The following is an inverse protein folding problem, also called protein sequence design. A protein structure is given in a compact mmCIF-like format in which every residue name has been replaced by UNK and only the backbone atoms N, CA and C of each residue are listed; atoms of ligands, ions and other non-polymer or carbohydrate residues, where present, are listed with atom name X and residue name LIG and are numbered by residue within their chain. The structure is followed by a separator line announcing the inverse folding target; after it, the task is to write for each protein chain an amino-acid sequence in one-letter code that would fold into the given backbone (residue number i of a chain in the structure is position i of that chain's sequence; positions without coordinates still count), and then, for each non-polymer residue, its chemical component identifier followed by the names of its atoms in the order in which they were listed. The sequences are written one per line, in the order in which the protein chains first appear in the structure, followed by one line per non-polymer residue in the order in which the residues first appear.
data_IF_765014056573
#
_entry.id   IF_765014056573
#
_cell.length_a   1.000
_cell.length_b   1.000
_cell.length_c   1.000
_cell.angle_alpha   90.00
_cell.angle_beta   90.00
_cell.angle_gamma   90.00
#
_symmetry.space_group_name_H-M   'P 1'
#
loop_
_entity.id
_entity.type
_entity.pdbx_description
1 polymer ?
#
# COMPACT_ATOMS: atom_id res chain seq x y z
N UNK A 1 -17.47 -8.92 -89.54
CA UNK A 1 -18.84 -8.19 -89.77
C UNK A 1 -18.24 -7.72 -88.97
N UNK A 2 -17.94 -6.19 -88.85
CA UNK A 2 -17.76 -5.49 -87.89
C UNK A 2 -18.28 -5.36 -86.70
N UNK A 3 -18.37 -5.08 -85.51
CA UNK A 3 -18.85 -4.30 -84.65
C UNK A 3 -17.68 -3.03 -84.34
N UNK A 4 -18.63 -1.51 -84.16
CA UNK A 4 -17.72 -0.16 -83.87
C UNK A 4 -17.68 -0.24 -81.74
N UNK A 5 -16.35 0.45 -82.14
CA UNK A 5 -16.02 0.90 -80.63
C UNK A 5 -16.65 2.78 -80.47
N UNK A 6 -17.32 2.67 -79.55
CA UNK A 6 -18.41 3.42 -78.97
C UNK A 6 -17.62 4.32 -77.77
N UNK A 7 -16.86 5.00 -78.23
CA UNK A 7 -16.40 6.20 -77.33
C UNK A 7 -17.32 7.08 -76.28
N UNK A 8 -17.49 6.63 -74.48
CA UNK A 8 -17.95 7.04 -74.12
C UNK A 8 -17.52 8.35 -73.03
N UNK A 9 -17.91 9.50 -73.07
CA UNK A 9 -17.26 10.68 -72.25
C UNK A 9 -17.39 10.87 -71.28
N UNK A 10 -18.51 9.81 -70.65
CA UNK A 10 -18.35 9.55 -68.84
C UNK A 10 -17.61 8.97 -68.18
N UNK A 11 -16.59 8.87 -68.43
CA UNK A 11 -15.38 8.32 -67.46
C UNK A 11 -14.34 9.22 -66.47
N UNK A 12 -14.67 10.43 -67.38
CA UNK A 12 -13.62 11.35 -66.53
C UNK A 12 -14.28 12.03 -65.36
N UNK A 13 -16.06 11.71 -65.26
CA UNK A 13 -16.27 12.59 -64.36
C UNK A 13 -15.97 11.77 -62.60
N UNK A 14 -15.76 10.93 -63.02
CA UNK A 14 -16.00 9.91 -61.65
C UNK A 14 -14.61 9.91 -60.58
N UNK A 15 -13.76 9.94 -61.47
CA UNK A 15 -12.31 9.67 -61.68
C UNK A 15 -12.22 10.92 -60.67
N UNK A 16 -12.55 12.24 -60.52
CA UNK A 16 -12.34 13.64 -59.74
C UNK A 16 -13.14 13.36 -58.67
N UNK A 17 -14.23 12.98 -58.97
CA UNK A 17 -14.87 12.69 -57.48
C UNK A 17 -14.72 11.52 -56.25
N UNK A 18 -13.94 10.64 -56.49
CA UNK A 18 -13.59 9.61 -55.91
C UNK A 18 -12.20 10.25 -54.74
N UNK A 19 -11.37 11.07 -55.81
CA UNK A 19 -10.37 12.08 -55.32
C UNK A 19 -10.60 13.02 -54.14
N UNK A 20 -11.61 13.72 -54.63
CA UNK A 20 -12.20 14.50 -53.45
C UNK A 20 -12.24 13.95 -51.77
N UNK A 21 -13.54 12.85 -52.22
CA UNK A 21 -13.87 11.83 -51.33
C UNK A 21 -12.81 11.39 -50.41
N UNK A 22 -11.75 10.95 -50.58
CA UNK A 22 -10.43 10.18 -50.48
C UNK A 22 -10.22 11.36 -49.52
N UNK A 23 -9.54 12.63 -50.06
CA UNK A 23 -8.94 13.87 -49.17
C UNK A 23 -9.78 14.14 -47.89
N UNK A 24 -11.38 13.97 -48.05
CA UNK A 24 -11.66 14.54 -46.87
C UNK A 24 -11.90 13.67 -45.58
N UNK A 25 -11.91 12.41 -46.25
CA UNK A 25 -11.91 11.19 -45.32
C UNK A 25 -10.27 10.87 -44.32
N UNK A 26 -9.33 11.87 -45.35
CA UNK A 26 -8.21 11.84 -44.28
C UNK A 26 -7.61 12.81 -43.75
N UNK A 27 -8.61 13.99 -43.77
CA UNK A 27 -8.39 14.90 -43.12
C UNK A 27 -9.35 14.58 -41.75
N UNK A 28 -10.55 13.60 -41.59
CA UNK A 28 -11.21 13.84 -40.62
C UNK A 28 -10.37 12.42 -39.68
N UNK A 29 -9.67 11.93 -39.79
CA UNK A 29 -8.81 10.60 -39.37
C UNK A 29 -7.60 11.15 -38.74
N UNK A 30 -6.97 12.50 -39.22
CA UNK A 30 -5.89 12.91 -38.68
C UNK A 30 -6.39 13.80 -37.11
N UNK A 31 -7.66 14.46 -37.96
CA UNK A 31 -8.21 15.49 -36.14
C UNK A 31 -8.48 14.60 -34.89
N UNK A 32 -8.97 13.25 -35.10
CA UNK A 32 -9.63 12.31 -34.35
C UNK A 32 -8.26 11.78 -33.36
N UNK A 33 -7.00 11.58 -34.42
CA UNK A 33 -6.01 10.86 -32.94
C UNK A 33 -5.10 11.95 -32.55
N UNK A 34 -5.08 12.88 -32.07
CA UNK A 34 -4.95 14.12 -31.61
C UNK A 34 -5.59 14.21 -29.77
N UNK A 35 -6.75 14.01 -30.14
CA UNK A 35 -7.44 14.05 -28.57
C UNK A 35 -7.44 12.71 -27.21
N UNK A 36 -6.26 11.76 -27.78
CA UNK A 36 -6.14 10.98 -26.98
C UNK A 36 -4.76 11.49 -25.79
N UNK A 37 -4.79 12.20 -25.70
CA UNK A 37 -3.06 12.37 -24.98
C UNK A 37 -3.16 13.13 -23.40
N UNK A 38 -4.50 13.28 -23.19
CA UNK A 38 -4.43 14.34 -21.92
C UNK A 38 -5.12 13.62 -20.66
N UNK A 39 -4.87 11.99 -20.59
CA UNK A 39 -5.14 11.49 -18.59
C UNK A 39 -4.32 12.46 -17.83
N UNK A 40 -5.08 13.29 -17.27
CA UNK A 40 -3.73 13.46 -16.15
C UNK A 40 -3.92 12.19 -15.58
N UNK A 41 -2.54 11.64 -14.97
CA UNK A 41 -1.53 10.76 -14.17
C UNK A 41 -1.84 11.35 -12.49
N UNK A 42 -2.98 10.53 -12.05
CA UNK A 42 -2.59 10.84 -10.78
C UNK A 42 -2.04 10.42 -9.79
N UNK A 43 -1.15 11.30 -9.54
CA UNK A 43 -0.03 11.50 -8.67
C UNK A 43 -0.97 10.80 -7.23
N UNK A 44 -0.87 10.05 -6.91
CA UNK A 44 -1.57 9.27 -5.62
C UNK A 44 -0.08 9.64 -4.50
N UNK A 45 -0.08 10.56 -3.75
CA UNK A 45 0.39 11.12 -2.33
C UNK A 45 0.51 10.00 -1.31
N UNK A 46 1.19 9.07 -0.75
CA UNK A 46 1.61 8.31 0.33
C UNK A 46 0.46 8.89 1.71
N UNK A 47 -0.21 8.95 1.95
CA UNK A 47 -0.48 9.84 3.80
C UNK A 47 0.70 9.92 4.21
N UNK A 48 0.20 10.52 4.86
CA UNK A 48 1.32 10.91 6.19
C UNK A 48 0.10 11.34 7.68
N UNK A 49 0.83 10.66 8.80
CA UNK A 49 -0.38 10.32 9.96
C UNK A 49 -0.21 11.41 10.78
N UNK A 50 -1.05 12.18 11.29
CA UNK A 50 -1.59 13.21 12.03
C UNK A 50 -0.92 13.02 13.76
N UNK A 51 -0.64 11.71 13.93
CA UNK A 51 -0.41 11.16 15.50
C UNK A 51 1.22 11.83 14.85
N UNK A 52 1.48 12.41 16.45
CA UNK A 52 2.43 12.43 17.22
C UNK A 52 3.00 11.76 18.33
N UNK A 53 4.72 11.89 18.72
CA UNK A 53 4.92 11.17 19.80
C UNK A 53 4.67 12.19 21.04
N UNK A 54 4.27 11.39 21.79
CA UNK A 54 3.46 11.58 23.07
C UNK A 54 1.71 11.27 22.81
N UNK A 55 0.89 11.11 22.04
CA UNK A 55 -0.19 11.04 21.83
C UNK A 55 -0.75 9.86 22.08
N UNK A 56 -2.04 9.52 22.68
CA UNK A 56 -2.10 7.96 22.92
C UNK A 56 -2.99 7.27 21.61
N UNK A 57 -1.92 6.35 21.91
CA UNK A 57 -2.12 5.42 20.27
C UNK A 57 -4.06 4.73 20.40
N UNK A 58 -4.54 5.03 19.15
CA UNK A 58 -5.91 4.68 19.01
C UNK A 58 -5.77 3.28 18.99
N UNK A 59 -6.84 2.77 20.22
CA UNK A 59 -7.47 1.62 20.48
C UNK A 59 -7.81 0.41 19.48
N UNK A 60 -7.41 -0.63 18.94
CA UNK A 60 -7.99 -1.19 18.10
C UNK A 60 -8.50 -3.00 19.00
N UNK A 61 -8.94 -3.74 17.68
CA UNK A 61 -9.15 -4.87 18.06
C UNK A 61 -9.23 -5.78 16.55
N UNK A 62 -8.15 -6.60 16.46
CA UNK A 62 -7.80 -7.17 14.94
C UNK A 62 -7.90 -8.23 15.29
N UNK A 63 -8.16 -9.45 14.11
CA UNK A 63 -7.58 -10.62 14.11
C UNK A 63 -6.45 -10.97 13.78
N UNK A 64 -6.01 -12.01 14.41
CA UNK A 64 -4.73 -12.59 14.38
C UNK A 64 -4.43 -13.60 13.61
N UNK A 65 -3.35 -13.73 12.98
CA UNK A 65 -2.45 -15.01 12.27
C UNK A 65 -2.05 -16.11 13.17
N UNK A 66 -1.94 -15.65 14.89
CA UNK A 66 -1.69 -16.48 16.16
C UNK A 66 -2.85 -17.28 16.45
N UNK A 67 -4.06 -16.56 15.97
CA UNK A 67 -5.75 -17.23 16.27
C UNK A 67 -6.21 -16.04 17.13
N UNK A 68 -7.55 -16.05 17.09
CA UNK A 68 -8.33 -15.30 18.05
C UNK A 68 -8.22 -13.80 17.46
N UNK A 69 -8.31 -12.79 18.51
CA UNK A 69 -8.21 -11.44 18.34
C UNK A 69 -7.29 -10.74 19.10
N UNK A 70 -6.43 -9.95 18.70
CA UNK A 70 -5.89 -8.91 19.50
C UNK A 70 -5.99 -7.19 19.91
N UNK A 71 -6.13 -6.82 20.65
CA UNK A 71 -6.77 -5.63 21.41
C UNK A 71 -5.27 -4.88 21.88
N UNK A 72 -5.71 -3.73 21.27
CA UNK A 72 -4.11 -3.16 21.80
C UNK A 72 -3.99 -2.47 23.26
N UNK A 73 -5.04 -2.17 23.82
CA UNK A 73 -4.96 -1.64 25.48
C UNK A 73 -5.08 -2.91 25.89
N UNK A 74 -4.94 -4.01 25.53
CA UNK A 74 -4.85 -5.47 26.57
C UNK A 74 -3.17 -5.41 27.13
N UNK A 75 -2.78 -4.80 26.25
CA UNK A 75 -1.05 -4.43 26.79
C UNK A 75 -0.46 -3.45 27.51
N UNK A 76 -1.54 -2.40 27.97
CA UNK A 76 -1.53 -1.40 28.92
C UNK A 76 -1.18 -1.95 30.22
N UNK A 77 0.11 -1.36 31.23
CA UNK A 77 0.88 -1.97 31.84
C UNK A 77 1.42 -2.99 31.99
N UNK A 78 1.63 -4.16 30.62
CA UNK A 78 2.35 -5.19 30.61
C UNK A 78 3.38 -5.38 29.84
N UNK A 79 3.20 -4.30 28.59
CA UNK A 79 4.34 -4.61 27.22
C UNK A 79 4.43 -3.57 26.46
N UNK A 80 5.46 -2.93 26.04
CA UNK A 80 5.29 -2.33 24.83
C UNK A 80 5.06 -2.74 23.66
N UNK A 81 4.65 -1.76 22.25
CA UNK A 81 4.14 -2.47 21.62
C UNK A 81 4.53 -1.74 20.44
N UNK A 82 5.00 -2.03 19.41
CA UNK A 82 5.31 -2.54 18.00
C UNK A 82 4.19 -2.67 17.02
N UNK A 83 3.86 -1.49 16.49
CA UNK A 83 2.86 -1.31 15.47
C UNK A 83 3.39 -1.26 13.83
N UNK A 84 3.92 -2.45 12.80
CA UNK A 84 4.40 -2.11 11.65
C UNK A 84 3.08 -2.84 10.74
N UNK A 85 2.94 -1.12 10.61
CA UNK A 85 2.31 -1.01 9.41
C UNK A 85 2.98 -1.69 7.84
N UNK A 86 2.07 -2.38 7.13
CA UNK A 86 2.54 -2.46 5.80
C UNK A 86 1.94 -2.75 4.44
N UNK A 87 2.11 -2.19 3.29
CA UNK A 87 1.00 -2.60 2.30
C UNK A 87 0.57 -3.37 2.23
N UNK A 88 0.99 -4.69 1.78
CA UNK A 88 0.09 -5.83 1.20
C UNK A 88 1.27 -6.87 1.41
N UNK A 89 1.12 -8.37 1.92
CA UNK A 89 1.99 -9.69 2.14
C UNK A 89 2.45 -9.81 0.94
N UNK A 90 3.73 -10.43 0.54
CA UNK A 90 4.35 -10.98 -0.57
C UNK A 90 4.91 -10.04 -1.11
N UNK A 91 5.10 -8.38 -1.48
CA UNK A 91 5.58 -7.44 -1.63
C UNK A 91 6.85 -7.53 -1.52
N UNK A 92 7.85 -7.07 -2.51
CA UNK A 92 9.39 -7.36 -2.08
C UNK A 92 9.64 -6.19 -0.11
N UNK A 93 9.03 -5.28 -0.44
CA UNK A 93 9.70 -4.49 0.52
C UNK A 93 8.53 -4.95 1.89
N UNK A 94 7.97 -5.82 2.03
CA UNK A 94 7.05 -6.33 2.92
C UNK A 94 7.69 -7.17 3.43
N UNK A 95 8.11 -8.16 2.77
CA UNK A 95 9.37 -9.58 2.41
C UNK A 95 10.14 -8.77 3.73
N UNK A 96 11.17 -8.29 3.32
CA UNK A 96 12.17 -7.45 3.50
C UNK A 96 12.06 -6.47 5.24
N UNK A 97 11.01 -5.99 4.85
CA UNK A 97 10.62 -5.78 6.84
C UNK A 97 10.26 -6.46 7.25
N UNK A 98 9.59 -7.73 6.96
CA UNK A 98 9.09 -8.78 7.98
C UNK A 98 10.14 -9.47 8.65
N UNK A 99 10.89 -9.77 7.53
CA UNK A 99 12.65 -10.55 8.00
C UNK A 99 13.40 -9.54 8.95
N UNK A 100 13.21 -8.29 8.68
CA UNK A 100 14.48 -7.92 9.26
C UNK A 100 13.88 -7.55 10.63
N UNK A 101 12.48 -7.82 11.16
CA UNK A 101 11.70 -7.90 12.45
C UNK A 101 12.07 -9.24 12.79
N UNK A 102 11.84 -10.32 12.22
CA UNK A 102 12.33 -11.39 12.85
C UNK A 102 13.66 -11.59 13.03
N UNK A 103 14.53 -10.88 12.15
CA UNK A 103 16.21 -11.49 13.10
C UNK A 103 16.32 -9.93 13.80
N UNK A 104 15.50 -9.26 14.42
CA UNK A 104 16.05 -8.51 15.26
C UNK A 104 14.77 -8.90 16.61
N UNK A 105 13.79 -9.88 16.54
CA UNK A 105 12.96 -10.53 17.35
C UNK A 105 13.48 -10.26 19.18
N UNK A 106 14.77 -11.32 19.37
CA UNK A 106 14.72 -10.92 20.43
C UNK A 106 15.57 -9.72 21.46
N UNK A 107 15.51 -8.92 20.56
CA UNK A 107 15.74 -7.33 20.84
C UNK A 107 14.52 -6.93 21.75
N UNK A 108 13.28 -6.98 20.90
CA UNK A 108 12.29 -6.80 21.03
C UNK A 108 11.83 -6.96 22.62
N UNK A 109 11.90 -8.98 22.70
CA UNK A 109 11.59 -9.48 23.79
C UNK A 109 12.38 -9.27 24.80
N UNK A 110 13.86 -8.80 25.08
CA UNK A 110 14.14 -7.93 26.20
C UNK A 110 13.82 -6.83 26.40
N UNK A 111 13.52 -6.07 25.66
CA UNK A 111 12.84 -5.05 25.87
C UNK A 111 11.56 -4.96 26.35
N UNK A 112 10.75 -5.95 26.35
CA UNK A 112 9.81 -6.52 26.78
C UNK A 112 8.75 -5.60 25.82
N UNK A 113 8.69 -5.97 25.02
CA UNK A 113 8.01 -5.40 24.18
C UNK A 113 7.55 -6.38 22.51
N UNK A 114 6.07 -6.38 22.80
CA UNK A 114 5.27 -7.04 21.69
C UNK A 114 5.07 -6.12 20.44
N UNK A 115 5.86 -7.17 19.64
CA UNK A 115 5.57 -6.55 17.50
C UNK A 115 4.46 -7.52 17.16
N UNK A 116 4.06 -6.40 16.10
CA UNK A 116 2.62 -6.42 15.51
C UNK A 116 2.81 -6.16 14.08
N UNK A 117 2.89 -7.04 13.06
CA UNK A 117 2.63 -6.73 11.76
C UNK A 117 1.15 -6.07 11.31
N UNK A 118 1.03 -5.48 10.63
CA UNK A 118 -0.77 -4.81 10.69
C UNK A 118 -0.78 -4.60 9.10
N UNK A 119 -1.49 -5.10 7.93
CA UNK A 119 -1.83 -4.43 6.87
C UNK A 119 -3.64 -4.86 6.45
N UNK A 120 -4.20 -4.87 5.51
CA UNK A 120 -4.96 -4.58 5.43
C UNK A 120 -5.36 -6.27 4.23
N UNK A 121 -4.85 -6.65 4.20
CA UNK A 121 -4.59 -8.40 3.89
C UNK A 121 -5.77 -9.38 4.82
N UNK A 122 -6.51 -10.21 4.12
CA UNK A 122 -6.78 -10.83 4.77
C UNK A 122 -6.24 -11.88 5.68
N UNK A 123 -7.02 -12.36 6.73
CA UNK A 123 -6.10 -13.43 7.53
C UNK A 123 -5.23 -14.50 7.18
N UNK A 124 -6.19 -15.20 6.16
CA UNK A 124 -5.55 -16.35 5.49
C UNK A 124 -4.18 -15.86 4.78
N UNK A 125 -4.40 -14.86 4.03
CA UNK A 125 -2.94 -14.51 3.21
C UNK A 125 -1.72 -14.30 4.20
N UNK A 126 -2.31 -13.19 5.10
CA UNK A 126 -1.25 -13.06 6.70
C UNK A 126 -0.52 -14.65 6.79
N UNK A 127 -1.51 -15.24 7.04
CA UNK A 127 -1.15 -16.68 7.67
C UNK A 127 0.08 -17.40 6.87
N UNK A 128 -0.27 -17.10 5.68
CA UNK A 128 0.54 -18.31 4.43
C UNK A 128 1.90 -17.46 4.36
N UNK A 129 1.94 -15.67 4.52
CA UNK A 129 3.06 -14.69 4.35
C UNK A 129 3.80 -14.84 5.56
N UNK A 130 3.39 -15.14 7.17
CA UNK A 130 4.18 -15.02 8.02
C UNK A 130 4.93 -16.37 7.79
N UNK A 131 3.84 -17.41 7.94
CA UNK A 131 5.02 -18.85 7.12
C UNK A 131 6.09 -18.74 6.30
N UNK A 132 5.59 -18.24 5.17
CA UNK A 132 7.13 -17.87 4.36
C UNK A 132 8.19 -16.94 4.60
N UNK A 133 7.65 -15.97 5.81
CA UNK A 133 9.07 -15.04 6.07
C UNK A 133 9.49 -15.74 7.97
N UNK A 134 8.73 -16.67 8.37
CA UNK A 134 9.05 -17.20 9.25
C UNK A 134 9.06 -16.74 10.35
N UNK A 135 7.91 -15.43 10.32
CA UNK A 135 7.74 -14.83 11.65
C UNK A 135 7.08 -15.46 12.80
N UNK A 136 8.28 -15.52 13.74
CA UNK A 136 7.41 -15.62 14.96
C UNK A 136 6.38 -14.99 15.78
N UNK A 137 6.08 -13.80 15.27
CA UNK A 137 5.39 -12.86 15.74
C UNK A 137 3.88 -12.42 15.49
N UNK A 138 2.92 -12.33 15.64
CA UNK A 138 1.70 -12.31 14.96
C UNK A 138 1.68 -10.79 13.64
N UNK A 139 0.82 -11.74 12.93
CA UNK A 139 0.45 -10.45 11.82
C UNK A 139 -1.32 -10.13 12.09
N UNK A 140 -1.51 -8.96 11.68
CA UNK A 140 -3.27 -8.29 12.55
C UNK A 140 -3.58 -7.88 10.84
N UNK A 141 -4.76 -8.53 10.76
CA UNK A 141 -6.10 -7.99 9.61
C UNK A 141 -7.02 -6.91 9.65
N UNK A 142 -6.73 -5.95 9.51
CA UNK A 142 -7.50 -4.98 9.29
C UNK A 142 -8.23 -4.84 8.03
N UNK A 143 -8.53 -5.94 7.34
CA UNK A 143 -9.20 -6.30 6.21
C UNK A 143 -10.58 -6.40 5.78
N UNK A 144 -11.73 -6.07 7.01
CA UNK A 144 -12.53 -6.20 6.89
C UNK A 144 -13.42 -4.72 6.57
N UNK A 145 -12.68 -3.44 7.49
CA UNK A 145 -13.21 -1.95 7.25
C UNK A 145 -12.08 -0.98 6.93
N UNK A 146 -10.98 -1.34 7.28
CA UNK A 146 -9.50 -0.58 7.46
C UNK A 146 -9.43 0.92 8.02
N UNK A 147 -10.61 0.49 9.19
CA UNK A 147 -11.00 1.73 10.18
C UNK A 147 -9.59 1.82 11.08
N UNK A 148 -8.37 0.54 11.14
CA UNK A 148 -7.01 1.06 11.96
C UNK A 148 -6.08 2.35 11.29
N UNK A 149 -6.36 1.28 9.72
CA UNK A 149 -5.32 1.94 9.30
C UNK A 149 -6.02 3.52 8.61
N UNK A 150 -7.40 3.45 9.11
CA UNK A 150 -7.54 5.25 8.73
C UNK A 150 -7.11 5.69 9.76
N UNK A 151 -7.84 5.22 11.04
CA UNK A 151 -7.57 5.61 12.21
C UNK A 151 -5.70 6.52 12.95
N UNK A 152 -4.73 5.59 12.78
CA UNK A 152 -3.56 5.68 12.34
C UNK A 152 -2.86 6.50 11.30
N UNK A 153 -3.60 7.56 10.82
CA UNK A 153 -3.76 7.72 9.31
C UNK A 153 -2.58 7.41 8.19
N UNK A 154 -2.47 6.39 7.88
CA UNK A 154 -1.79 5.30 6.87
C UNK A 154 -2.72 4.77 6.20
N UNK A 155 -3.62 4.89 6.27
CA UNK A 155 -4.83 4.18 4.90
C UNK A 155 -4.40 5.47 3.19
N UNK A 156 -4.15 4.43 2.21
CA UNK A 156 -4.36 5.30 0.98
C UNK A 156 -5.73 4.90 0.14
N UNK A 157 -6.46 5.70 0.67
CA UNK A 157 -8.15 5.75 0.22
C UNK A 157 -7.93 4.74 -1.11
N UNK A 158 -7.41 5.50 -2.19
CA UNK A 158 -7.60 5.27 -3.57
C UNK A 158 -7.01 3.76 -3.78
N UNK A 159 -5.85 3.16 -2.95
CA UNK A 159 -5.85 1.92 -3.38
C UNK A 159 -6.19 1.08 -2.01
N UNK A 160 -6.28 1.21 -1.18
CA UNK A 160 -7.26 0.34 -0.02
C UNK A 160 -6.30 -0.23 0.48
N UNK A 161 -4.74 0.39 0.87
CA UNK A 161 -3.84 -0.73 2.05
C UNK A 161 -3.11 0.71 2.35
N UNK A 162 -2.29 -0.39 3.32
CA UNK A 162 -1.82 0.74 4.11
C UNK A 162 -0.36 1.60 3.68
N UNK A 163 -0.34 2.82 3.86
CA UNK A 163 1.78 3.59 3.41
C UNK A 163 2.12 2.96 4.88
N UNK A 164 3.25 2.37 4.32
CA UNK A 164 4.35 1.66 5.42
C UNK A 164 4.13 2.89 6.48
N UNK A 165 4.03 2.43 7.81
CA UNK A 165 4.76 3.57 8.80
C UNK A 165 4.78 2.47 9.76
N UNK A 166 5.76 2.81 11.03
CA UNK A 166 5.56 2.05 12.28
C UNK A 166 5.75 2.61 13.21
N UNK A 167 5.44 2.67 14.56
CA UNK A 167 4.09 3.38 15.88
C UNK A 167 5.14 2.38 17.23
N UNK A 168 5.66 2.74 17.81
CA UNK A 168 6.29 2.17 19.18
C UNK A 168 5.32 3.16 20.00
N UNK A 169 4.80 2.03 20.78
CA UNK A 169 3.29 2.08 22.18
C UNK A 169 4.09 1.61 23.13
N UNK A 170 4.02 2.52 24.13
CA UNK A 170 5.01 2.51 25.52
C UNK A 170 3.42 1.83 26.17
N UNK A 171 4.30 1.19 27.43
CA UNK A 171 2.90 1.03 28.58
C UNK A 171 2.13 1.33 29.00
N UNK A 172 1.70 2.74 29.00
CA UNK A 172 1.15 3.73 29.18
C UNK A 172 0.15 3.96 28.05
N UNK A 173 0.53 3.06 26.93
CA UNK A 173 -0.18 3.37 25.55
C UNK A 173 0.10 4.85 24.78
N UNK A 174 0.94 5.14 25.15
CA UNK A 174 1.70 6.71 24.05
C UNK A 174 2.15 6.05 23.27
N UNK A 175 2.28 6.64 22.57
CA UNK A 175 3.09 6.45 20.89
C UNK A 175 4.58 7.38 21.56
N UNK A 176 5.48 6.69 21.41
CA UNK A 176 6.50 7.16 21.61
C UNK A 176 7.73 7.53 20.51
N UNK A 177 7.55 6.59 19.32
CA UNK A 177 8.47 6.83 18.12
C UNK A 177 7.28 6.58 17.04
N UNK A 178 7.81 7.61 15.69
CA UNK A 178 6.96 7.07 14.59
C UNK A 178 7.99 7.10 13.13
N UNK A 179 7.96 6.10 12.64
CA UNK A 179 8.26 6.19 11.18
C UNK A 179 7.67 5.64 10.18
N UNK A 180 7.73 6.51 9.25
CA UNK A 180 7.05 6.39 8.13
C UNK A 180 7.98 6.62 6.70
N UNK A 181 7.18 5.33 5.72
CA UNK A 181 7.83 5.07 4.13
C UNK A 181 8.84 4.27 4.16
N UNK A 182 9.77 4.26 3.57
CA UNK A 182 11.07 3.39 3.20
C UNK A 182 11.74 3.39 4.17
N UNK A 183 12.16 4.47 4.91
CA UNK A 183 12.58 4.13 6.39
C UNK A 183 12.33 3.21 7.47
N UNK A 184 10.79 3.37 7.62
CA UNK A 184 10.10 1.97 8.31
C UNK A 184 10.69 0.70 8.53
N UNK A 185 10.86 0.53 6.68
CA UNK A 185 11.73 -1.17 6.35
C UNK A 185 12.56 -1.99 7.62
N UNK A 186 13.72 -1.03 8.21
CA UNK A 186 14.44 -1.21 9.15
C UNK A 186 13.93 -0.57 10.48
N UNK A 187 14.12 -2.13 11.18
CA UNK A 187 13.29 -1.28 12.71
C UNK A 187 14.28 -1.39 13.60
N UNK A 188 15.57 -0.51 12.92
CA UNK A 188 16.74 -0.22 14.12
C UNK A 188 15.97 1.26 15.12
N UNK A 189 15.12 1.71 14.12
CA UNK A 189 14.77 2.98 14.76
C UNK A 189 14.07 2.75 16.56
N UNK A 190 12.53 1.91 15.51
CA UNK A 190 12.16 1.11 17.06
C UNK A 190 12.67 0.06 18.50
N UNK A 191 13.65 -0.50 17.10
CA UNK A 191 14.29 -1.54 18.25
C UNK A 191 15.17 -0.20 19.49
N UNK A 192 15.61 0.87 18.83
CA UNK A 192 16.71 2.20 19.95
C UNK A 192 15.23 2.71 20.85
N UNK A 193 14.50 2.80 20.51
CA UNK A 193 13.09 3.42 21.15
C UNK A 193 12.82 2.56 22.31
N UNK A 194 12.72 1.05 21.88
CA UNK A 194 12.28 0.21 22.96
C UNK A 194 13.49 0.06 24.32
N UNK A 195 14.21 0.07 23.84
CA UNK A 195 15.57 -0.49 24.28
C UNK A 195 15.79 0.80 25.54
N UNK A 196 15.59 1.93 25.08
CA UNK A 196 15.40 3.27 25.58
C UNK A 196 14.57 2.83 26.78
N UNK A 197 13.16 2.84 26.56
CA UNK A 197 12.12 2.45 27.55
C UNK A 197 12.64 1.34 28.25
N UNK A 198 13.31 0.41 28.46
CA UNK A 198 14.07 -0.69 29.36
C UNK A 198 15.24 -0.02 30.33
N UNK A 199 15.85 0.48 29.58
CA UNK A 199 16.79 1.22 30.39
C UNK A 199 16.09 2.33 31.93
N UNK A 200 14.71 3.30 31.10
CA UNK A 200 13.86 3.70 32.32
C UNK A 200 13.22 3.34 33.11
N UNK A 201 13.07 1.77 32.83
CA UNK A 201 12.10 0.92 33.95
C UNK A 201 12.99 0.47 34.98
N UNK A 202 14.28 0.72 34.97
CA UNK A 202 15.32 0.40 35.41
C UNK A 202 15.71 1.17 37.02
#
# INVERSE_FOLDING_TARGET
MLCRCGTHPHMLACKHLEEKRSMKMLSCALAGALLSLALPAQNIQPPHTSLKVGDMAPDFTLPSTAGGKVTLSDFRGKSNVVLAFFPAAFTGGXTKEMLAYQAGIAKFDAADTKVFGISTDNTPSQKEFATKVNASFPLLSDFANRKVAEAYGVLIPQLGFANRATFVVDKEGKIIHIEEGSGAIDPTGAETACSRLAHKSQ
#
